data_IF_540970082540
#
_entry.id   IF_540970082540
#
_cell.length_a   1.000
_cell.length_b   1.000
_cell.length_c   1.000
_cell.angle_alpha   90.00
_cell.angle_beta   90.00
_cell.angle_gamma   90.00
#
_symmetry.space_group_name_H-M   'P 1'
#
loop_
_entity.id
_entity.type
_entity.pdbx_description
1 polymer ?
#
# COMPACT_ATOMS: atom_id res chain seq x y z
N UNK A 1 -25.74 51.33 32.09
CA UNK A 1 -25.02 50.91 33.18
C UNK A 1 -23.36 51.33 32.70
N UNK A 2 -22.69 52.02 33.47
CA UNK A 2 -21.32 52.36 33.04
C UNK A 2 -20.72 51.64 33.80
N UNK A 3 -19.65 50.70 34.02
CA UNK A 3 -18.84 49.87 35.42
C UNK A 3 -17.61 50.01 35.31
N UNK A 4 -16.94 50.61 35.45
CA UNK A 4 -15.91 50.58 36.15
C UNK A 4 -15.56 51.69 37.31
N UNK A 5 -14.30 51.15 38.33
CA UNK A 5 -13.18 50.96 37.93
C UNK A 5 -12.25 49.81 39.12
N UNK A 6 -11.65 48.87 38.70
CA UNK A 6 -10.44 48.83 39.34
C UNK A 6 -9.41 50.07 40.34
N UNK A 7 -8.40 49.20 41.52
CA UNK A 7 -7.78 48.27 41.20
C UNK A 7 -7.37 47.90 43.03
N UNK A 8 -6.85 46.34 42.85
CA UNK A 8 -5.68 46.78 44.36
C UNK A 8 -4.60 45.90 44.09
N UNK A 9 -3.73 46.01 44.20
CA UNK A 9 -2.25 45.28 44.25
C UNK A 9 -1.10 46.24 45.10
N UNK A 10 -0.01 45.48 46.31
CA UNK A 10 0.80 44.20 45.70
C UNK A 10 0.61 43.74 46.93
N UNK A 11 1.89 43.74 47.65
CA UNK A 11 3.09 44.01 47.55
C UNK A 11 4.04 42.35 47.05
N UNK A 12 5.36 43.04 47.17
CA UNK A 12 6.71 42.82 46.63
C UNK A 12 7.62 41.87 48.49
N UNK A 13 8.00 40.88 47.60
CA UNK A 13 9.34 40.10 48.62
C UNK A 13 10.30 39.93 47.99
N UNK A 14 11.43 40.51 48.11
CA UNK A 14 12.76 40.28 47.51
C UNK A 14 13.49 39.35 48.72
N UNK A 15 14.41 38.20 48.70
CA UNK A 15 15.82 38.11 48.86
C UNK A 15 16.51 37.19 48.88
N UNK A 16 17.51 36.78 48.47
CA UNK A 16 18.95 36.19 47.70
C UNK A 16 18.78 34.96 48.78
N UNK A 17 19.23 33.85 48.13
CA UNK A 17 19.70 32.97 49.20
C UNK A 17 21.23 32.05 48.97
N UNK A 18 22.31 32.22 49.12
CA UNK A 18 22.93 31.44 48.86
C UNK A 18 23.48 30.17 49.14
N UNK A 19 23.71 29.26 48.18
CA UNK A 19 23.83 27.75 49.12
C UNK A 19 24.75 27.14 48.37
N UNK A 20 25.97 26.55 48.69
CA UNK A 20 26.88 25.63 48.06
C UNK A 20 26.56 24.50 48.77
N UNK A 21 26.82 22.71 48.16
CA UNK A 21 27.39 22.16 48.25
C UNK A 21 27.12 20.75 46.93
N UNK A 22 28.17 20.24 47.03
CA UNK A 22 28.41 19.35 45.21
C UNK A 22 27.62 17.58 46.26
N UNK A 23 26.82 17.03 45.13
CA UNK A 23 26.51 15.72 45.36
C UNK A 23 26.68 15.22 43.48
N UNK A 24 27.82 14.48 44.08
CA UNK A 24 28.01 13.65 42.32
C UNK A 24 26.86 12.73 42.44
N UNK A 25 26.28 12.44 41.68
CA UNK A 25 25.37 11.85 41.28
C UNK A 25 25.16 10.81 40.37
N UNK A 26 26.04 9.45 40.61
CA UNK A 26 26.63 8.83 39.15
C UNK A 26 25.11 7.55 38.41
N UNK A 27 24.25 8.75 37.84
CA UNK A 27 23.52 7.78 37.05
C UNK A 27 23.72 7.13 36.16
N UNK A 28 24.09 5.53 36.17
CA UNK A 28 23.99 4.70 35.65
C UNK A 28 23.30 4.26 34.38
N UNK A 29 22.87 4.80 33.28
CA UNK A 29 22.19 4.86 32.73
C UNK A 29 22.40 3.61 31.97
N UNK A 30 21.61 2.30 32.00
CA UNK A 30 21.88 1.43 31.10
C UNK A 30 20.69 1.44 29.75
N UNK A 31 21.68 2.06 28.69
CA UNK A 31 21.02 2.03 27.38
C UNK A 31 21.28 0.84 26.85
N UNK A 32 19.87 0.02 27.58
CA UNK A 32 19.68 -1.20 26.57
C UNK A 32 18.74 -1.02 24.85
N UNK A 33 19.85 -0.55 24.72
CA UNK A 33 19.35 -1.07 23.04
C UNK A 33 18.39 -2.18 22.89
N UNK A 34 17.43 -2.06 22.18
CA UNK A 34 16.17 -2.63 21.84
C UNK A 34 16.77 -2.81 20.72
N UNK A 35 17.68 -3.74 20.17
CA UNK A 35 18.16 -4.47 18.99
C UNK A 35 17.16 -5.32 18.11
N UNK A 36 16.09 -4.54 17.93
CA UNK A 36 15.15 -5.11 17.33
C UNK A 36 16.04 -5.81 15.81
N UNK A 37 15.31 -6.89 15.96
CA UNK A 37 15.98 -7.87 14.55
C UNK A 37 15.42 -7.26 13.55
N UNK A 38 16.09 -6.97 12.47
CA UNK A 38 15.73 -6.42 11.18
C UNK A 38 15.38 -7.74 10.56
N UNK A 39 14.65 -7.92 10.00
CA UNK A 39 13.77 -9.23 8.97
C UNK A 39 15.04 -9.25 8.00
N UNK A 40 15.68 -10.59 7.89
CA UNK A 40 16.60 -10.76 7.17
C UNK A 40 16.48 -10.24 5.98
N UNK A 41 16.56 -9.83 5.19
CA UNK A 41 16.80 -9.61 3.75
C UNK A 41 15.98 -9.04 2.93
N UNK A 42 14.87 -7.73 3.74
CA UNK A 42 14.50 -7.06 2.94
C UNK A 42 15.79 -6.39 1.73
N UNK A 43 15.67 -6.28 0.27
CA UNK A 43 16.42 -5.88 -0.76
C UNK A 43 16.01 -4.38 -0.92
N UNK A 44 17.29 -3.69 -0.94
CA UNK A 44 17.05 -2.10 -1.21
C UNK A 44 16.31 -1.91 -2.40
N UNK A 45 15.53 -0.70 -2.93
CA UNK A 45 15.26 -0.53 -3.86
C UNK A 45 15.65 -0.33 -5.24
N UNK A 46 16.82 0.00 -5.01
CA UNK A 46 18.33 0.20 -5.96
C UNK A 46 18.78 -0.97 -5.97
N UNK A 47 19.05 -2.31 -5.46
CA UNK A 47 19.88 -3.36 -4.98
C UNK A 47 19.05 -4.50 -6.27
N UNK A 48 17.34 -3.95 -5.74
CA UNK A 48 16.12 -4.31 -6.58
C UNK A 48 16.03 -4.14 -8.34
N UNK A 49 16.10 -3.08 -8.53
CA UNK A 49 16.69 -2.30 -9.33
C UNK A 49 17.73 -2.62 -10.35
N UNK A 50 18.53 -2.67 -10.24
CA UNK A 50 19.72 -3.15 -10.16
C UNK A 50 19.89 -5.01 -11.05
N UNK A 51 19.04 -5.58 -10.32
CA UNK A 51 18.71 -6.89 -10.71
C UNK A 51 17.78 -7.29 -11.56
N UNK A 52 16.68 -6.48 -11.86
CA UNK A 52 15.63 -5.92 -13.02
C UNK A 52 16.42 -5.52 -13.91
N UNK A 53 17.51 -4.75 -13.84
CA UNK A 53 17.70 -4.03 -14.93
C UNK A 53 18.44 -5.30 -15.96
N UNK A 54 19.15 -6.18 -15.09
CA UNK A 54 20.13 -7.24 -15.55
C UNK A 54 18.86 -8.49 -16.01
N UNK A 55 18.20 -8.96 -15.41
CA UNK A 55 16.99 -9.68 -16.29
C UNK A 55 17.26 -10.09 -17.75
N UNK A 56 16.88 -11.19 -18.01
CA UNK A 56 16.63 -11.43 -19.55
C UNK A 56 15.98 -10.44 -19.67
N UNK A 57 15.08 -10.39 -21.35
CA UNK A 57 13.82 -9.80 -21.75
C UNK A 57 12.17 -10.45 -20.76
N UNK A 58 12.60 -11.84 -21.49
CA UNK A 58 11.87 -12.77 -21.15
C UNK A 58 11.51 -13.45 -19.16
N UNK A 59 12.33 -12.44 -18.67
CA UNK A 59 12.46 -12.99 -17.31
C UNK A 59 11.88 -11.70 -16.98
N UNK A 60 12.09 -10.34 -17.33
CA UNK A 60 11.81 -9.55 -17.41
C UNK A 60 10.34 -9.45 -17.26
N UNK A 61 9.90 -9.47 -18.84
CA UNK A 61 8.32 -9.83 -19.06
C UNK A 61 8.09 -10.51 -18.42
N UNK A 62 8.11 -11.63 -17.77
CA UNK A 62 7.16 -12.38 -16.62
C UNK A 62 7.20 -11.62 -15.56
N UNK A 63 8.21 -11.32 -14.94
CA UNK A 63 7.72 -10.30 -13.59
C UNK A 63 6.99 -9.13 -14.15
N UNK A 64 6.91 -8.62 -14.95
CA UNK A 64 5.87 -7.23 -15.28
C UNK A 64 4.34 -8.24 -15.56
N UNK A 65 4.17 -9.16 -16.13
CA UNK A 65 3.01 -9.69 -16.09
C UNK A 65 2.15 -9.90 -14.93
N UNK A 66 3.56 -10.77 -13.90
CA UNK A 66 2.69 -10.77 -12.61
C UNK A 66 2.63 -9.30 -11.48
N UNK A 67 2.65 -8.60 -12.04
CA UNK A 67 2.22 -7.20 -11.41
C UNK A 67 1.11 -6.37 -12.29
N UNK A 68 0.99 -6.53 -13.77
CA UNK A 68 -0.28 -6.05 -14.50
C UNK A 68 -0.21 -7.32 -15.82
N UNK A 69 -1.56 -8.48 -15.69
CA UNK A 69 -1.70 -9.06 -16.60
C UNK A 69 -2.46 -8.72 -18.07
N UNK A 70 -1.52 -7.47 -17.97
CA UNK A 70 -1.36 -7.15 -19.91
C UNK A 70 0.05 -7.37 -20.55
N UNK A 71 0.21 -7.91 -21.74
CA UNK A 71 1.32 -8.39 -22.05
C UNK A 71 2.24 -7.23 -22.75
N UNK A 72 1.03 -6.25 -23.51
CA UNK A 72 1.74 -5.02 -24.11
C UNK A 72 2.24 -4.28 -23.22
N UNK A 73 1.56 -4.03 -21.98
CA UNK A 73 2.63 -3.38 -20.86
C UNK A 73 3.78 -3.52 -20.49
N UNK A 74 3.80 -5.28 -20.15
CA UNK A 74 4.93 -5.87 -19.80
C UNK A 74 5.81 -5.70 -21.16
N UNK A 75 5.88 -6.15 -22.33
CA UNK A 75 6.62 -5.67 -23.55
C UNK A 75 6.99 -4.02 -23.22
N UNK A 76 6.35 -3.05 -23.31
CA UNK A 76 6.83 -1.84 -23.41
C UNK A 76 7.71 -1.81 -22.24
N UNK A 77 7.66 -1.78 -20.75
CA UNK A 77 8.46 -1.53 -19.95
C UNK A 77 9.46 -2.46 -19.72
N UNK A 78 9.68 -3.54 -20.23
CA UNK A 78 10.71 -4.70 -20.51
C UNK A 78 12.15 -4.05 -21.43
N UNK A 79 11.36 -3.07 -22.16
CA UNK A 79 11.95 -2.68 -23.61
C UNK A 79 12.68 -1.80 -23.57
N UNK A 80 12.09 -0.96 -22.75
CA UNK A 80 13.07 0.77 -22.22
C UNK A 80 13.82 0.16 -21.23
N UNK A 81 14.35 -0.98 -20.67
CA UNK A 81 15.56 -0.88 -19.72
C UNK A 81 16.53 -0.52 -20.57
N UNK A 82 17.63 -0.31 -19.69
CA UNK A 82 17.85 0.21 -18.36
C UNK A 82 17.41 1.39 -17.83
N UNK A 83 16.94 0.62 -16.75
CA UNK A 83 16.18 2.23 -15.71
C UNK A 83 16.90 3.07 -14.53
N UNK A 84 17.17 4.49 -14.57
CA UNK A 84 18.70 4.86 -13.75
C UNK A 84 17.97 4.91 -12.21
N UNK A 85 16.73 4.85 -11.90
CA UNK A 85 16.24 5.10 -10.84
C UNK A 85 14.87 4.27 -10.42
N UNK A 86 14.47 4.15 -9.35
CA UNK A 86 13.39 2.95 -9.37
C UNK A 86 11.86 4.25 -9.25
N UNK A 87 12.44 5.34 -9.26
CA UNK A 87 11.07 6.82 -9.34
C UNK A 87 10.95 6.75 -11.19
N UNK A 88 12.34 6.37 -11.97
CA UNK A 88 12.10 6.35 -13.42
C UNK A 88 11.35 5.16 -14.07
N UNK A 89 11.32 3.48 -13.63
CA UNK A 89 10.78 2.72 -13.31
C UNK A 89 9.09 2.78 -13.24
N UNK A 90 9.05 3.46 -12.22
CA UNK A 90 7.62 3.62 -11.90
C UNK A 90 7.09 4.74 -12.46
N UNK A 91 7.37 5.68 -13.33
CA UNK A 91 7.03 6.58 -13.75
C UNK A 91 7.08 5.84 -15.37
N UNK A 92 7.74 5.03 -15.61
CA UNK A 92 7.50 4.20 -16.99
C UNK A 92 6.23 3.53 -16.40
N UNK A 93 6.43 2.91 -15.90
CA UNK A 93 5.07 1.92 -15.39
C UNK A 93 3.86 2.40 -15.75
N UNK A 94 3.94 3.84 -15.09
CA UNK A 94 2.72 4.25 -14.94
C UNK A 94 2.10 4.84 -15.99
N UNK A 95 2.45 5.85 -17.47
CA UNK A 95 2.38 6.25 -17.94
C UNK A 95 2.23 4.86 -19.25
N UNK A 96 2.95 3.58 -19.43
CA UNK A 96 2.54 2.45 -20.10
C UNK A 96 1.52 1.96 -19.96
N UNK A 97 0.89 2.23 -18.60
CA UNK A 97 -0.57 1.75 -18.03
C UNK A 97 -1.94 2.67 -18.32
N UNK A 98 -1.37 4.18 -18.68
CA UNK A 98 -2.03 5.05 -19.23
C UNK A 98 -2.66 5.12 -20.75
N UNK A 99 -1.54 4.82 -21.30
CA UNK A 99 -1.22 4.08 -22.69
C UNK A 99 -2.04 2.72 -22.83
N UNK A 100 -2.72 2.07 -22.21
CA UNK A 100 -3.52 0.69 -22.53
C UNK A 100 -4.31 0.97 -23.02
N UNK A 101 -4.96 0.37 -23.89
CA UNK A 101 -6.53 0.03 -24.55
C UNK A 101 -7.49 -0.40 -24.04
N UNK A 102 -8.84 -0.34 -24.14
CA UNK A 102 -10.00 -0.60 -23.49
C UNK A 102 -10.15 -1.73 -23.50
N UNK A 103 -9.79 -2.70 -24.56
CA UNK A 103 -9.91 -3.96 -24.32
C UNK A 103 -8.32 -4.41 -23.54
N UNK A 104 -7.31 -4.16 -23.71
CA UNK A 104 -5.91 -4.37 -22.92
C UNK A 104 -6.46 -4.20 -21.49
N UNK A 105 -7.28 -3.47 -21.01
CA UNK A 105 -7.49 -2.35 -19.80
C UNK A 105 -8.78 -3.74 -19.30
N UNK A 106 -9.84 -4.06 -20.08
CA UNK A 106 -10.59 -5.15 -20.00
C UNK A 106 -10.28 -6.76 -19.35
N UNK A 107 -9.06 -7.15 -20.55
CA UNK A 107 -8.31 -8.33 -20.08
C UNK A 107 -7.82 -9.01 -18.95
N UNK A 108 -6.78 -7.60 -18.36
CA UNK A 108 -6.10 -7.21 -17.03
C UNK A 108 -7.44 -7.02 -15.98
N UNK A 109 -8.17 -6.44 -16.43
CA UNK A 109 -9.61 -6.35 -15.19
C UNK A 109 -9.67 -7.79 -15.05
N UNK A 110 -9.86 -8.38 -15.72
CA UNK A 110 -10.96 -9.95 -15.78
C UNK A 110 -9.49 -10.93 -15.20
N UNK A 111 -8.32 -10.65 -15.48
CA UNK A 111 -7.43 -11.36 -14.40
C UNK A 111 -6.76 -11.34 -13.52
N UNK A 112 -7.72 -10.30 -12.99
CA UNK A 112 -7.38 -9.97 -11.14
C UNK A 112 -8.42 -10.53 -10.41
N UNK A 113 -7.51 -10.92 -9.18
CA UNK A 113 -8.40 -11.68 -8.15
C UNK A 113 -8.96 -10.79 -6.94
N UNK A 114 -9.86 -11.25 -6.39
CA UNK A 114 -10.66 -10.73 -5.08
C UNK A 114 -9.63 -10.28 -4.12
N UNK A 115 -9.76 -9.63 -3.20
CA UNK A 115 -8.78 -9.04 -2.49
C UNK A 115 -9.10 -10.39 -1.33
N UNK A 116 -8.19 -10.82 -0.79
CA UNK A 116 -8.37 -11.84 0.25
C UNK A 116 -8.90 -11.10 1.95
N UNK A 117 -10.10 -11.25 2.69
CA UNK A 117 -10.71 -10.90 3.60
C UNK A 117 -9.35 -11.44 5.02
N UNK A 118 -9.31 -10.46 5.27
CA UNK A 118 -8.58 -10.40 6.54
C UNK A 118 -9.22 -11.53 7.75
N UNK A 119 -8.07 -12.89 8.10
CA UNK A 119 -8.28 -13.69 9.37
C UNK A 119 -9.21 -13.13 10.67
N UNK A 120 -10.14 -13.82 10.75
CA UNK A 120 -11.38 -13.37 11.81
C UNK A 120 -12.02 -12.69 11.56
N UNK A 121 -12.86 -12.33 10.46
CA UNK A 121 -13.23 -10.91 9.62
C UNK A 121 -14.98 -11.98 9.87
N UNK A 122 -16.10 -11.79 10.99
CA UNK A 122 -17.38 -12.85 10.86
C UNK A 122 -17.57 -13.18 9.64
N UNK A 123 -18.70 -14.35 9.96
CA UNK A 123 -19.21 -15.18 8.84
C UNK A 123 -19.71 -14.58 8.01
N UNK A 124 -20.78 -13.83 8.87
CA UNK A 124 -21.91 -12.94 8.31
C UNK A 124 -21.18 -11.79 7.01
N UNK A 125 -19.92 -10.85 7.77
CA UNK A 125 -19.03 -9.83 6.97
C UNK A 125 -18.35 -10.49 5.87
N UNK A 126 -17.79 -11.89 5.90
CA UNK A 126 -17.99 -12.77 4.73
C UNK A 126 -18.70 -12.70 3.46
N UNK A 127 -20.10 -12.90 4.15
CA UNK A 127 -20.99 -13.06 3.09
C UNK A 127 -21.51 -11.82 2.49
N UNK A 128 -21.35 -11.09 3.35
CA UNK A 128 -22.04 -9.45 2.74
C UNK A 128 -21.14 -9.14 1.76
N UNK A 129 -19.73 -9.24 2.09
CA UNK A 129 -18.91 -8.87 1.10
C UNK A 129 -18.55 -9.64 -0.15
N UNK A 130 -18.70 -11.48 -0.11
CA UNK A 130 -19.10 -11.72 -1.03
C UNK A 130 -20.36 -11.31 -2.06
N UNK A 131 -21.37 -10.94 -1.85
CA UNK A 131 -22.65 -10.30 -2.53
C UNK A 131 -22.36 -8.91 -2.96
N UNK A 132 -21.43 -7.78 -2.05
CA UNK A 132 -21.12 -6.51 -2.66
C UNK A 132 -20.05 -6.88 -3.85
N UNK A 133 -19.27 -8.00 -3.77
CA UNK A 133 -18.85 -8.03 -5.02
C UNK A 133 -19.10 -8.53 -5.87
N UNK A 134 -19.87 -9.83 -6.10
CA UNK A 134 -21.26 -10.71 -7.06
C UNK A 134 -21.79 -9.17 -7.19
N UNK A 135 -22.48 -8.15 -7.07
CA UNK A 135 -23.36 -6.77 -7.50
C UNK A 135 -22.46 -6.35 -8.09
N UNK A 136 -21.07 -6.41 -7.84
CA UNK A 136 -20.29 -5.30 -8.97
C UNK A 136 -20.17 -5.86 -10.10
N UNK A 137 -19.51 -7.01 -10.05
CA UNK A 137 -19.08 -7.71 -10.77
C UNK A 137 -20.53 -7.74 -11.97
N UNK A 138 -21.49 -8.02 -11.70
CA UNK A 138 -22.48 -8.09 -12.16
C UNK A 138 -23.28 -6.91 -12.80
N UNK A 139 -23.07 -5.79 -11.96
CA UNK A 139 -23.45 -4.51 -13.20
C UNK A 139 -22.29 -3.74 -13.83
N UNK A 140 -20.40 -3.99 -13.79
CA UNK A 140 -19.71 -3.06 -14.44
C UNK A 140 -18.99 -4.35 -15.03
N UNK A 141 -19.10 -5.26 -15.34
CA UNK A 141 -18.58 -6.53 -16.20
C UNK A 141 -17.34 -7.41 -15.49
N UNK A 142 -16.27 -6.37 -14.57
CA UNK A 142 -15.51 -6.82 -13.50
C UNK A 142 -15.00 -6.99 -12.23
N UNK A 143 -14.25 -7.60 -12.25
CA UNK A 143 -13.89 -7.68 -10.49
C UNK A 143 -13.98 -6.44 -9.81
N UNK A 144 -13.77 -6.26 -8.38
CA UNK A 144 -13.49 -4.94 -7.72
C UNK A 144 -11.90 -4.76 -7.28
N UNK A 145 -11.60 -3.94 -8.09
CA UNK A 145 -9.79 -3.26 -7.63
C UNK A 145 -9.90 -2.38 -7.25
N UNK A 146 -8.94 -2.30 -6.38
CA UNK A 146 -8.94 -1.15 -5.18
C UNK A 146 -7.17 -1.09 -4.86
N UNK A 147 -6.41 -0.54 -4.89
CA UNK A 147 -4.94 -0.14 -3.77
C UNK A 147 -5.19 0.44 -2.67
N UNK A 148 -4.80 -0.59 -2.03
CA UNK A 148 -4.92 0.04 -0.11
C UNK A 148 -3.11 0.13 0.26
N UNK A 149 -2.18 0.05 -0.80
CA UNK A 149 -0.86 0.15 -0.12
C UNK A 149 -0.58 1.19 1.14
N UNK A 150 -1.56 2.63 0.51
CA UNK A 150 -1.17 3.42 1.55
C UNK A 150 -1.96 3.52 2.88
N UNK A 151 -2.69 2.53 2.44
CA UNK A 151 -3.77 2.15 4.05
C UNK A 151 -3.00 1.33 5.07
N UNK A 152 -3.53 1.80 6.48
CA UNK A 152 -2.99 1.11 7.14
C UNK A 152 -3.93 0.14 7.82
N UNK A 153 -2.99 -0.45 8.12
CA UNK A 153 -3.67 -2.12 8.45
C UNK A 153 -4.81 -2.29 9.05
N UNK A 154 -5.23 -1.44 10.05
CA UNK A 154 -6.38 -0.91 10.91
C UNK A 154 -7.56 -0.53 9.98
N UNK A 155 -7.34 0.34 9.19
CA UNK A 155 -8.06 1.20 7.89
C UNK A 155 -8.39 0.07 7.00
N UNK A 156 -7.71 -0.51 6.43
CA UNK A 156 -8.01 -1.54 5.22
C UNK A 156 -8.95 -1.88 4.78
N UNK A 157 -9.74 -3.00 6.03
CA UNK A 157 -11.52 -3.09 5.90
C UNK A 157 -12.23 -2.10 6.18
N UNK A 158 -11.69 -1.25 5.92
CA UNK A 158 -12.82 -0.17 6.26
C UNK A 158 -12.74 0.78 4.74
N UNK A 159 -11.91 0.73 4.68
CA UNK A 159 -11.48 1.12 3.05
C UNK A 159 -12.01 0.28 2.17
N UNK A 160 -11.89 -0.74 2.09
CA UNK A 160 -12.25 -1.55 1.13
C UNK A 160 -14.29 -1.83 1.21
N UNK A 161 -14.43 -1.86 2.34
CA UNK A 161 -16.05 -1.63 2.28
C UNK A 161 -16.57 -0.48 2.02
N UNK A 162 -16.03 0.92 2.02
CA UNK A 162 -16.16 2.39 1.48
C UNK A 162 -16.26 2.53 0.56
N UNK A 163 -15.05 1.51 -0.11
CA UNK A 163 -14.54 1.97 -1.81
C UNK A 163 -16.01 1.13 -2.58
N UNK A 164 -16.23 -0.48 -1.98
CA UNK A 164 -16.83 -0.97 -2.79
C UNK A 164 -18.16 -0.56 -2.29
N UNK A 165 -18.88 0.39 -1.63
CA UNK A 165 -20.44 0.59 -1.10
C UNK A 165 -20.63 1.84 -2.31
N UNK A 166 -19.27 2.73 -2.07
CA UNK A 166 -19.55 4.15 -3.10
C UNK A 166 -19.64 3.98 -4.38
N UNK A 167 -18.98 3.24 -5.11
CA UNK A 167 -18.61 2.57 -6.40
C UNK A 167 -19.65 1.61 -6.90
N UNK A 168 -20.29 1.11 -5.98
CA UNK A 168 -21.40 0.29 -6.20
C UNK A 168 -22.00 1.12 -7.13
N UNK A 169 -22.51 2.35 -6.74
CA UNK A 169 -23.22 3.56 -7.10
C UNK A 169 -22.87 4.33 -8.08
N UNK A 170 -21.82 4.29 -8.70
CA UNK A 170 -21.26 5.34 -9.91
C UNK A 170 -21.48 4.83 -11.37
N UNK A 171 -21.53 6.20 -12.31
CA UNK A 171 -21.97 5.72 -13.65
C UNK A 171 -20.95 4.52 -14.39
N UNK A 172 -21.63 3.83 -15.01
CA UNK A 172 -20.46 2.91 -15.68
C UNK A 172 -19.26 3.18 -16.30
N UNK A 173 -19.36 4.35 -16.90
CA UNK A 173 -18.00 5.46 -17.63
C UNK A 173 -17.07 5.72 -16.59
N UNK A 174 -17.84 6.34 -15.44
CA UNK A 174 -16.75 6.55 -14.17
C UNK A 174 -16.01 5.95 -13.64
N UNK A 175 -17.32 4.67 -13.67
CA UNK A 175 -16.22 3.74 -12.77
C UNK A 175 -15.07 2.84 -13.31
N UNK A 176 -15.24 2.77 -14.72
CA UNK A 176 -14.11 1.93 -15.43
C UNK A 176 -12.89 3.17 -15.25
N UNK A 177 -13.18 4.35 -15.48
CA UNK A 177 -11.92 5.35 -15.01
C UNK A 177 -10.98 5.41 -14.00
N UNK A 178 -12.03 5.15 -12.93
CA UNK A 178 -11.70 4.99 -11.68
C UNK A 178 -10.84 3.58 -11.33
N UNK A 179 -11.60 1.96 -11.72
CA UNK A 179 -10.57 1.00 -11.88
C UNK A 179 -9.94 0.93 -12.82
N UNK A 180 -9.05 1.71 -13.79
CA UNK A 180 -8.26 2.19 -14.24
C UNK A 180 -7.04 2.45 -13.34
N UNK A 181 -7.68 3.72 -12.51
CA UNK A 181 -6.28 4.27 -12.04
C UNK A 181 -6.40 3.31 -10.67
N UNK A 182 -7.12 2.69 -10.04
CA UNK A 182 -6.59 1.78 -8.85
C UNK A 182 -5.33 0.12 -9.68
N UNK A 183 -6.04 0.07 -10.69
CA UNK A 183 -5.17 -1.02 -11.75
C UNK A 183 -3.83 -0.42 -12.03
N UNK A 184 -3.60 0.49 -12.10
CA UNK A 184 -2.82 1.70 -12.20
C UNK A 184 -1.53 1.40 -10.93
N UNK A 185 -2.00 1.77 -10.11
CA UNK A 185 -1.92 1.79 -8.62
C UNK A 185 -1.55 0.17 -8.07
N UNK A 186 -1.94 -0.51 -8.38
CA UNK A 186 -1.78 -1.81 -7.94
C UNK A 186 -0.64 -2.19 -8.67
N UNK A 187 -0.57 -2.21 -10.21
CA UNK A 187 0.58 -2.51 -11.27
C UNK A 187 2.12 -2.26 -10.21
N UNK A 188 1.78 -0.38 -9.93
CA UNK A 188 3.13 -0.06 -9.35
C UNK A 188 3.24 -0.56 -7.93
N UNK A 189 2.08 -0.67 -7.19
CA UNK A 189 2.72 -0.98 -6.10
C UNK A 189 3.36 -2.66 -6.18
N UNK A 190 2.72 -3.74 -6.85
CA UNK A 190 3.34 -4.97 -6.85
C UNK A 190 4.80 -4.78 -7.57
N UNK A 191 4.82 -4.27 -8.56
CA UNK A 191 6.25 -3.78 -8.66
C UNK A 191 7.56 -3.14 -7.87
N UNK A 192 7.00 -2.55 -7.19
CA UNK A 192 7.74 -1.94 -6.12
C UNK A 192 8.13 -2.96 -4.83
N UNK A 193 7.12 -4.09 -4.91
CA UNK A 193 7.21 -4.89 -3.59
C UNK A 193 7.86 -5.90 -4.36
N UNK A 194 8.00 -6.34 -5.56
CA UNK A 194 9.27 -7.25 -6.38
C UNK A 194 10.46 -6.88 -6.11
N UNK A 195 10.88 -5.45 -6.22
CA UNK A 195 12.03 -5.04 -5.77
C UNK A 195 12.56 -5.14 -4.81
N UNK A 196 11.86 -4.76 -3.65
CA UNK A 196 11.71 -5.09 -2.39
C UNK A 196 12.39 -6.48 -1.76
N UNK A 197 11.61 -7.14 -2.20
CA UNK A 197 11.45 -8.45 -2.17
C UNK A 197 10.30 -8.74 -0.70
N UNK A 198 9.84 -8.11 -0.78
CA UNK A 198 8.30 -8.48 0.30
C UNK A 198 7.65 -8.83 -0.52
N UNK A 199 7.50 -10.42 -0.40
CA UNK A 199 6.58 -11.23 -1.11
C UNK A 199 4.90 -10.38 -0.86
N UNK A 200 4.15 -10.35 -1.43
CA UNK A 200 2.76 -10.91 -1.67
C UNK A 200 2.33 -11.71 -0.59
N UNK A 201 1.57 -11.85 0.38
CA UNK A 201 1.24 -12.34 1.33
C UNK A 201 -0.10 -13.15 1.14
N UNK A 202 -0.41 -13.53 -0.12
CA UNK A 202 -1.67 -13.64 -0.43
C UNK A 202 -2.12 -14.97 -0.94
N UNK A 203 -0.95 -15.92 -1.03
CA UNK A 203 -0.98 -17.04 -1.90
C UNK A 203 -0.31 -18.23 -0.87
N UNK A 204 -1.39 -18.37 0.29
CA UNK A 204 -1.43 -20.00 1.18
C UNK A 204 -2.47 -20.77 0.45
N UNK A 205 -2.10 -21.55 -0.53
CA UNK A 205 -2.88 -22.42 -1.51
C UNK A 205 -1.56 -23.78 -1.12
N UNK A 206 -1.64 -24.40 -0.07
CA UNK A 206 -0.79 -25.66 -0.34
C UNK A 206 -2.09 -26.85 0.09
N UNK A 207 -2.01 -27.88 -0.46
CA UNK A 207 -3.26 -28.99 -0.55
C UNK A 207 -2.93 -29.86 0.56
N UNK A 208 -4.17 -30.21 1.30
CA UNK A 208 -4.72 -31.15 2.22
C UNK A 208 -4.50 -32.32 1.42
N UNK A 209 -3.58 -33.03 1.16
CA UNK A 209 -3.64 -34.54 0.46
C UNK A 209 -4.49 -35.50 0.96
N UNK A 210 -5.87 -35.92 0.02
CA UNK A 210 -6.56 -37.15 0.29
C UNK A 210 -5.45 -38.35 0.05
N UNK A 211 -5.16 -38.97 1.14
CA UNK A 211 -5.02 -40.42 1.28
C UNK A 211 -5.97 -41.13 2.18
N UNK A 212 -6.42 -42.59 1.43
CA UNK A 212 -7.40 -43.18 1.71
C UNK A 212 -7.22 -44.17 2.51
#
# INVERSE_FOLDING_TARGET
MPEQPRPCSPPVRTAAATATAAATATATARVTAARTAAPAHAVSPATGLALFNALTADEARSVLLACLHSPRWARRVADHRPYPTVDALLAAADEAAYDLGPADLADALAAEALPPLPAGTYEAAHTALRAAHAAYEARFGHVFVIYLGDTPTGETLDRLLEGIRSRLTNDPEEERVLAAEELRRLAGGRLLSRLTGTADSTTCHDGAGRGA
#
